data_IF_959956550189
#
_entry.id   IF_959956550189
#
_cell.length_a   1.000
_cell.length_b   1.000
_cell.length_c   1.000
_cell.angle_alpha   90.00
_cell.angle_beta   90.00
_cell.angle_gamma   90.00
#
_symmetry.space_group_name_H-M   'P 1'
#
loop_
_entity.id
_entity.type
_entity.pdbx_description
1 polymer ?
#
# COMPACT_ATOMS: atom_id res chain seq x y z
N UNK A 1 -19.96 -37.80 -0.65
CA UNK A 1 -19.56 -37.35 1.30
C UNK A 1 -18.12 -36.94 1.14
N UNK A 2 -17.00 -37.00 0.26
CA UNK A 2 -15.99 -36.64 0.31
C UNK A 2 -15.42 -35.59 -0.53
N UNK A 3 -16.79 -35.67 -1.86
CA UNK A 3 -16.60 -34.55 -2.98
C UNK A 3 -16.62 -33.59 -2.24
N UNK A 4 -17.68 -33.21 -1.12
CA UNK A 4 -17.49 -31.86 -0.71
C UNK A 4 -16.41 -31.06 -0.07
N UNK A 5 -15.50 -32.27 0.46
CA UNK A 5 -14.63 -31.27 0.96
C UNK A 5 -13.55 -30.74 -0.36
N UNK A 6 -13.46 -31.16 -1.08
CA UNK A 6 -12.61 -30.30 -2.31
C UNK A 6 -13.31 -29.34 -2.48
N UNK A 7 -14.00 -29.13 -2.60
CA UNK A 7 -14.84 -28.16 -3.29
C UNK A 7 -14.78 -26.93 -2.69
N UNK A 8 -14.70 -27.34 -1.27
CA UNK A 8 -14.48 -26.43 -0.44
C UNK A 8 -13.34 -25.17 -0.76
N UNK A 9 -12.00 -26.29 -0.86
CA UNK A 9 -10.89 -25.66 -1.19
C UNK A 9 -10.75 -25.12 -2.67
N UNK A 10 -11.15 -25.62 -3.69
CA UNK A 10 -11.37 -24.06 -4.11
C UNK A 10 -11.59 -23.30 -4.35
N UNK A 11 -12.87 -22.60 -3.12
CA UNK A 11 -13.55 -21.68 -3.14
C UNK A 11 -12.39 -20.56 -2.06
N UNK A 12 -11.70 -21.42 -1.51
CA UNK A 12 -10.59 -20.59 -0.70
C UNK A 12 -9.27 -19.69 -1.69
N UNK A 13 -9.07 -20.10 -2.76
CA UNK A 13 -8.71 -19.56 -3.65
C UNK A 13 -8.40 -18.48 -4.22
N UNK A 14 -10.01 -18.03 -4.19
CA UNK A 14 -10.00 -16.09 -4.64
C UNK A 14 -10.13 -15.25 -3.24
N UNK A 15 -9.70 -15.75 -2.47
CA UNK A 15 -9.70 -14.93 -1.13
C UNK A 15 -8.41 -13.77 -1.31
N UNK A 16 -8.06 -13.88 -0.19
CA UNK A 16 -7.05 -13.08 0.01
C UNK A 16 -5.89 -13.84 -0.13
N UNK A 17 -4.77 -13.12 -0.85
CA UNK A 17 -3.78 -12.98 -1.37
C UNK A 17 -2.81 -12.29 -2.09
N UNK A 18 -0.99 -12.39 -1.75
CA UNK A 18 -0.49 -11.63 -2.22
C UNK A 18 1.07 -12.41 -2.67
N UNK A 19 0.87 -12.39 -4.53
CA UNK A 19 1.99 -13.05 -4.57
C UNK A 19 3.12 -11.84 -5.25
N UNK A 20 4.08 -11.81 -4.35
CA UNK A 20 5.46 -10.55 -5.11
C UNK A 20 6.11 -10.29 -4.09
N UNK A 21 6.81 -9.40 -3.69
CA UNK A 21 7.74 -8.74 -3.23
C UNK A 21 7.34 -7.14 -2.21
N UNK A 22 7.46 -7.47 -1.21
CA UNK A 22 7.61 -6.19 -0.38
C UNK A 22 9.12 -5.81 0.39
N UNK A 23 9.27 -4.42 0.15
CA UNK A 23 10.67 -3.93 1.12
C UNK A 23 9.66 -2.63 1.99
N UNK A 24 10.33 -2.93 3.00
CA UNK A 24 10.18 -1.65 3.83
C UNK A 24 11.11 -1.43 5.00
N UNK A 25 11.47 0.18 4.56
CA UNK A 25 12.36 0.74 5.52
C UNK A 25 12.79 2.19 6.05
N UNK A 26 13.74 2.73 6.57
CA UNK A 26 13.35 4.11 6.77
C UNK A 26 13.37 4.84 5.77
N UNK A 27 13.40 4.39 4.70
CA UNK A 27 12.98 5.30 3.50
C UNK A 27 12.04 4.53 2.62
N UNK A 28 11.43 4.52 2.92
CA UNK A 28 9.98 4.11 2.30
C UNK A 28 9.42 2.75 2.82
N UNK A 29 8.44 2.36 1.24
CA UNK A 29 8.01 1.38 1.42
C UNK A 29 7.21 0.48 0.04
N UNK A 30 7.93 0.21 -0.63
CA UNK A 30 7.72 -0.31 -2.02
C UNK A 30 7.13 -1.70 -1.97
N UNK A 31 5.83 -2.19 -3.31
CA UNK A 31 5.87 -3.82 -3.21
C UNK A 31 5.89 -4.05 -4.86
N UNK A 32 6.21 -4.90 -5.73
CA UNK A 32 5.80 -5.31 -6.93
C UNK A 32 4.90 -6.97 -6.78
N UNK A 33 4.12 -6.91 -7.14
CA UNK A 33 3.54 -8.14 -7.47
C UNK A 33 2.53 -8.14 -8.57
N UNK A 34 2.55 -10.24 -8.72
CA UNK A 34 1.92 -10.35 -9.87
C UNK A 34 0.86 -10.65 -9.44
N UNK A 35 -0.14 -10.42 -7.91
CA UNK A 35 -1.51 -10.20 -7.58
C UNK A 35 -1.74 -9.81 -6.16
N UNK A 36 -2.63 -8.97 -5.93
CA UNK A 36 -2.35 -8.37 -4.56
C UNK A 36 -4.13 -8.15 -4.47
N UNK A 37 -4.82 -9.11 -3.82
CA UNK A 37 -5.78 -9.37 -3.28
C UNK A 37 -6.30 -9.08 -1.89
N UNK A 38 -5.50 -8.10 -0.80
CA UNK A 38 -5.83 -8.17 -0.12
C UNK A 38 -4.84 -6.70 0.95
N UNK A 39 -4.77 -6.32 2.10
CA UNK A 39 -4.83 -5.49 2.29
C UNK A 39 -3.22 -5.44 2.86
N UNK A 40 -2.05 -4.66 2.46
CA UNK A 40 -0.42 -4.87 3.19
C UNK A 40 -0.73 -3.39 3.85
N UNK A 41 0.46 -3.06 4.88
CA UNK A 41 0.32 -1.95 5.34
C UNK A 41 1.88 -2.11 6.04
N UNK A 42 2.77 -0.65 6.22
CA UNK A 42 3.79 -0.97 6.81
C UNK A 42 3.69 0.88 7.88
N UNK A 43 4.46 1.17 8.67
CA UNK A 43 4.58 2.15 9.30
C UNK A 43 5.91 2.93 9.09
N UNK A 44 5.60 4.03 8.88
CA UNK A 44 7.69 5.17 8.80
C UNK A 44 7.18 6.39 9.38
N UNK A 45 8.66 7.03 9.65
CA UNK A 45 8.43 7.62 11.04
C UNK A 45 9.11 8.81 9.80
N UNK A 46 8.18 9.72 9.71
CA UNK A 46 7.89 11.26 9.19
C UNK A 46 8.34 12.22 10.25
N UNK A 47 8.84 13.53 9.29
CA UNK A 47 9.32 14.35 10.42
C UNK A 47 8.92 15.92 9.49
N UNK A 48 7.90 16.51 10.24
CA UNK A 48 7.46 17.85 9.46
C UNK A 48 8.36 18.42 8.93
N UNK A 49 7.65 19.04 7.68
CA UNK A 49 8.68 19.30 6.01
C UNK A 49 9.10 18.01 5.47
N UNK A 50 8.97 16.86 5.60
CA UNK A 50 9.55 16.14 4.87
C UNK A 50 8.21 15.33 3.25
N UNK A 51 8.71 15.07 2.76
CA UNK A 51 7.70 14.85 1.73
C UNK A 51 7.56 12.85 1.27
N UNK A 52 6.74 12.83 0.44
CA UNK A 52 6.67 11.05 0.88
C UNK A 52 6.18 10.98 -0.96
N UNK A 53 6.89 10.81 -2.13
CA UNK A 53 6.14 10.59 -3.12
C UNK A 53 5.58 9.17 -3.09
N UNK A 54 4.47 9.17 -3.87
CA UNK A 54 3.45 8.28 -4.25
C UNK A 54 3.01 7.48 -5.27
N UNK A 55 3.39 6.53 -6.20
CA UNK A 55 3.43 6.05 -7.31
C UNK A 55 3.18 4.66 -6.90
N UNK A 56 1.76 4.68 -8.08
CA UNK A 56 1.34 3.75 -8.20
C UNK A 56 0.93 3.38 -10.28
N UNK A 57 1.36 2.08 -10.46
CA UNK A 57 1.81 1.40 -11.64
C UNK A 57 0.84 0.07 -11.83
N UNK A 58 -0.34 0.47 -11.96
CA UNK A 58 -1.16 -1.10 -12.21
C UNK A 58 -1.37 -1.68 -13.69
N UNK A 59 -1.16 -2.76 -14.05
CA UNK A 59 -1.88 -3.31 -15.06
C UNK A 59 -2.70 -3.87 -15.29
N UNK A 60 -3.51 -4.85 -14.11
CA UNK A 60 -4.57 -5.14 -14.30
C UNK A 60 -5.21 -4.56 -12.55
N UNK A 61 -6.33 -4.78 -12.83
CA UNK A 61 -6.74 -4.48 -10.92
C UNK A 61 -6.74 -3.33 -10.40
N UNK A 62 -6.80 -2.75 -9.24
CA UNK A 62 -6.45 -1.21 -8.85
C UNK A 62 -6.19 -2.07 -7.39
N UNK A 63 -5.97 -0.55 -6.23
CA UNK A 63 -5.15 -0.31 -5.14
C UNK A 63 -6.29 0.49 -4.24
N UNK A 64 -6.39 0.22 -3.20
CA UNK A 64 -7.20 1.55 -2.31
C UNK A 64 -6.10 1.88 -1.24
N UNK A 65 -5.37 3.29 -1.18
CA UNK A 65 -4.36 3.62 -0.15
C UNK A 65 -4.58 4.85 1.06
N UNK A 66 -4.38 4.26 2.27
CA UNK A 66 -4.61 5.42 3.12
C UNK A 66 -3.18 5.52 3.66
N UNK A 67 -2.89 7.02 3.68
CA UNK A 67 -2.20 7.37 4.68
C UNK A 67 -2.50 8.49 5.96
N UNK A 68 -1.83 8.08 7.12
CA UNK A 68 -1.86 8.81 8.45
C UNK A 68 -1.54 8.44 9.51
N UNK A 69 -1.73 9.23 10.78
CA UNK A 69 -1.00 8.62 11.78
C UNK A 69 -2.26 7.98 12.73
N UNK A 70 -1.78 7.06 12.94
CA UNK A 70 -2.51 6.57 14.30
C UNK A 70 -3.23 7.29 14.93
N UNK A 71 -4.23 7.41 15.52
CA UNK A 71 -5.32 7.85 16.52
C UNK A 71 -5.36 9.55 15.61
N UNK A 72 -5.12 9.52 14.24
CA UNK A 72 -5.65 11.15 13.61
C UNK A 72 -6.29 10.54 12.14
N UNK A 73 -7.08 11.16 11.93
CA UNK A 73 -7.42 11.00 10.34
C UNK A 73 -6.32 11.04 8.95
N UNK A 74 -6.80 10.13 8.49
CA UNK A 74 -5.96 10.49 6.95
C UNK A 74 -5.34 11.65 6.61
N UNK A 75 -3.88 11.53 5.85
CA UNK A 75 -3.88 12.63 5.26
C UNK A 75 -3.98 12.51 3.99
N UNK A 76 -4.29 11.31 3.88
CA UNK A 76 -4.53 11.05 2.12
C UNK A 76 -5.04 10.01 1.73
N UNK A 77 -6.46 9.36 1.10
CA UNK A 77 -7.32 8.41 0.67
C UNK A 77 -7.64 8.36 -0.57
N UNK A 78 -7.59 7.24 -1.10
CA UNK A 78 -7.44 7.06 -2.50
C UNK A 78 -8.22 6.01 -3.03
N UNK A 79 -8.88 5.71 -3.50
CA UNK A 79 -9.45 4.73 -4.00
C UNK A 79 -9.68 4.11 -5.56
N UNK A 80 -9.22 2.78 -5.60
CA UNK A 80 -9.90 2.15 -6.95
C UNK A 80 -8.62 2.69 -7.78
N UNK A 81 -7.66 3.26 -7.56
CA UNK A 81 -6.50 3.56 -8.35
C UNK A 81 -5.92 2.41 -9.16
N UNK A 82 -5.64 3.12 -10.06
CA UNK A 82 -4.87 2.03 -11.41
C UNK A 82 -3.31 2.74 -11.36
N UNK A 83 -2.94 3.72 -11.97
CA UNK A 83 -2.02 4.59 -12.08
C UNK A 83 -2.37 6.01 -11.13
N UNK A 84 -0.96 6.29 -10.64
CA UNK A 84 -1.23 7.84 -9.75
C UNK A 84 0.58 8.37 -9.43
N UNK A 85 0.72 9.40 -9.22
CA UNK A 85 2.20 9.41 -9.07
C UNK A 85 1.88 10.68 -8.57
N UNK A 86 2.15 11.37 -7.58
CA UNK A 86 1.98 12.58 -6.45
C UNK A 86 2.97 12.59 -5.51
N UNK A 87 2.90 13.69 -4.58
CA UNK A 87 3.91 13.82 -3.60
C UNK A 87 2.84 14.57 -2.70
N UNK A 88 3.01 14.05 -1.02
CA UNK A 88 2.17 14.39 0.18
C UNK A 88 3.50 14.96 0.76
N UNK A 89 2.75 16.22 1.66
CA UNK A 89 3.94 16.79 2.22
C UNK A 89 2.96 16.76 3.35
N UNK A 90 4.34 16.48 4.32
CA UNK A 90 4.73 15.87 5.83
C UNK A 90 4.19 17.33 6.62
N UNK A 91 2.65 17.41 7.25
CA UNK A 91 2.99 18.77 8.37
C UNK A 91 3.27 18.13 10.01
N UNK A 92 3.11 16.93 10.25
CA UNK A 92 3.21 16.64 11.43
C UNK A 92 4.16 15.59 11.77
N UNK A 93 5.43 15.90 12.46
CA UNK A 93 6.41 14.64 12.89
C UNK A 93 5.64 13.54 13.78
N UNK A 94 5.38 12.34 12.75
CA UNK A 94 5.22 11.39 13.65
C UNK A 94 5.61 9.83 13.08
N UNK A 95 4.75 9.28 13.83
CA UNK A 95 4.43 7.66 12.83
C UNK A 95 3.50 7.52 11.94
N UNK A 96 3.51 7.39 10.50
CA UNK A 96 2.32 6.98 9.59
C UNK A 96 2.09 5.99 9.57
N UNK A 97 1.02 5.36 9.59
CA UNK A 97 0.68 3.78 8.82
C UNK A 97 0.32 4.15 7.68
N UNK A 98 0.55 3.03 6.24
CA UNK A 98 0.47 3.34 5.16
C UNK A 98 -0.20 1.80 4.88
N UNK A 99 -1.80 2.27 4.24
CA UNK A 99 -2.36 0.74 4.26
C UNK A 99 -3.01 0.74 2.54
N UNK A 100 -2.22 -0.73 1.91
CA UNK A 100 -2.40 -0.56 1.04
C UNK A 100 -3.64 -1.78 0.34
N UNK A 101 -4.61 -1.81 -0.12
CA UNK A 101 -5.33 -2.81 -0.25
C UNK A 101 -6.05 -3.24 -2.06
N UNK A 102 -5.16 -3.94 -2.31
CA UNK A 102 -5.21 -4.50 -3.39
C UNK A 102 -6.84 -5.31 -3.74
N UNK A 103 -7.22 -4.49 -5.29
CA UNK A 103 -8.37 -5.49 -5.67
C UNK A 103 -8.06 -6.26 -7.39
N UNK A 104 -7.74 -7.20 -6.98
CA UNK A 104 -6.70 -8.25 -8.09
C UNK A 104 -5.91 -7.31 -8.54
N UNK A 105 -5.08 -6.95 -7.81
CA UNK A 105 -4.19 -5.88 -8.89
C UNK A 105 -2.91 -6.27 -9.02
N UNK A 106 -2.20 -6.50 -10.38
CA UNK A 106 -1.16 -6.53 -10.93
C UNK A 106 -0.57 -5.26 -10.89
N UNK A 107 0.89 -5.17 -10.75
CA UNK A 107 2.10 -4.08 -10.52
C UNK A 107 2.78 -3.64 -9.96
N UNK A 108 3.02 -2.38 -9.27
CA UNK A 108 3.97 -1.86 -8.07
C UNK A 108 3.32 -0.61 -7.54
N UNK A 109 3.91 -0.74 -6.45
CA UNK A 109 3.09 0.60 -6.01
C UNK A 109 4.53 0.92 -5.07
N UNK A 110 5.15 2.17 -5.10
CA UNK A 110 5.75 2.56 -3.83
C UNK A 110 5.82 4.56 -3.19
N UNK A 111 6.36 4.18 -2.19
CA UNK A 111 5.69 5.09 -1.06
C UNK A 111 7.61 5.52 -0.88
N UNK A 112 8.32 6.72 -1.30
CA UNK A 112 9.24 7.03 -0.81
C UNK A 112 9.49 8.32 -0.28
N UNK A 113 10.40 7.98 0.75
CA UNK A 113 10.40 9.22 1.49
C UNK A 113 11.82 10.32 0.94
N UNK A 114 11.08 11.69 0.54
CA UNK A 114 12.13 12.67 0.03
C UNK A 114 12.10 13.84 1.83
N UNK A 115 13.40 13.74 2.24
CA UNK A 115 13.57 14.80 3.32
C UNK A 115 13.57 15.91 2.75
N UNK A 116 12.84 16.44 4.31
CA UNK A 116 13.02 18.33 4.27
C UNK A 116 14.16 18.90 4.58
N UNK A 117 14.62 20.06 3.54
CA UNK A 117 15.58 20.33 3.60
C UNK A 117 15.71 21.21 4.83
N UNK A 118 17.03 21.15 5.40
CA UNK A 118 17.79 21.62 6.71
C UNK A 118 18.00 22.55 6.15
N UNK A 119 17.95 24.11 6.94
CA UNK A 119 18.45 25.32 6.81
C UNK A 119 19.44 25.74 7.91
#
# INVERSE_FOLDING_TARGET
MLAAMLFLLTGCRTGSVFDGSRVSDASGFRMEYSILNREESAGLNLTEGDRLRVSLSHTEGSADVIVGMEGQGPIYRGRGQQNAEFVLEIAETGNYHISVTGHQAKGSISFTLIPGEMK
#
